data_IF_021105033165
#
_entry.id   IF_021105033165
#
_cell.length_a   1.000
_cell.length_b   1.000
_cell.length_c   1.000
_cell.angle_alpha   90.00
_cell.angle_beta   90.00
_cell.angle_gamma   90.00
#
_symmetry.space_group_name_H-M   'P 1'
#
loop_
_entity.id
_entity.type
_entity.pdbx_description
1 polymer ?
#
# COMPACT_ATOMS: atom_id res chain seq x y z
N UNK A 1 -6.84 28.36 -15.19
CA UNK A 1 -7.77 28.17 -14.40
C UNK A 1 -8.70 27.59 -14.91
N UNK A 2 -8.73 26.16 -15.48
CA UNK A 2 -10.15 25.11 -15.88
C UNK A 2 -11.10 24.92 -14.89
N UNK A 3 -12.34 25.27 -15.91
CA UNK A 3 -13.61 25.24 -15.04
C UNK A 3 -13.53 24.02 -14.19
N UNK A 4 -13.79 24.11 -12.50
CA UNK A 4 -14.37 22.90 -11.63
C UNK A 4 -15.80 23.06 -11.73
N UNK A 5 -16.83 23.24 -12.77
CA UNK A 5 -17.86 22.92 -12.99
C UNK A 5 -18.78 22.00 -13.59
N UNK A 6 -19.43 21.53 -12.66
CA UNK A 6 -20.29 20.44 -12.37
C UNK A 6 -19.87 19.41 -11.65
N UNK A 7 -18.88 18.69 -9.85
CA UNK A 7 -19.47 17.50 -9.04
C UNK A 7 -20.79 17.26 -9.61
N UNK A 8 -21.31 16.27 -10.10
CA UNK A 8 -21.85 15.66 -9.41
C UNK A 8 -22.48 14.65 -8.78
N UNK A 9 -23.32 15.48 -7.61
CA UNK A 9 -24.35 14.99 -6.55
C UNK A 9 -24.55 13.51 -6.64
N UNK A 10 -24.24 13.16 -8.41
CA UNK A 10 -25.11 11.33 -8.04
C UNK A 10 -23.48 10.51 -7.88
N UNK A 11 -22.40 11.20 -8.18
CA UNK A 11 -21.21 10.28 -8.20
C UNK A 11 -21.30 9.03 -7.32
N UNK A 12 -22.04 9.31 -6.42
CA UNK A 12 -22.03 7.60 -5.52
C UNK A 12 -22.81 6.81 -6.25
N UNK A 13 -24.19 7.48 -6.82
CA UNK A 13 -24.36 6.25 -8.15
C UNK A 13 -23.41 5.76 -9.38
N UNK A 14 -23.23 6.92 -9.99
CA UNK A 14 -22.41 6.53 -10.65
C UNK A 14 -21.02 5.73 -10.66
N UNK A 15 -20.59 5.75 -9.45
CA UNK A 15 -19.58 4.99 -8.57
C UNK A 15 -19.56 3.81 -7.94
N UNK A 16 -20.99 3.62 -7.91
CA UNK A 16 -21.43 2.27 -6.88
C UNK A 16 -20.80 1.18 -7.44
N UNK A 17 -20.39 0.61 -8.07
CA UNK A 17 -19.93 -0.99 -8.62
C UNK A 17 -18.28 -0.56 -8.44
N UNK A 18 -18.19 0.48 -7.74
CA UNK A 18 -16.59 0.31 -7.23
C UNK A 18 -16.34 0.62 -5.47
N UNK A 19 -17.43 0.65 -4.73
CA UNK A 19 -17.61 0.32 -3.72
C UNK A 19 -17.43 -1.26 -3.49
N UNK A 20 -16.21 -1.47 -2.92
CA UNK A 20 -16.04 -2.89 -2.66
C UNK A 20 -15.55 -2.92 -0.93
N UNK A 21 -16.39 -4.07 -0.50
CA UNK A 21 -15.24 -4.76 0.85
C UNK A 21 -13.90 -4.56 1.25
N UNK A 22 -13.35 -4.53 2.17
CA UNK A 22 -11.90 -4.81 1.88
C UNK A 22 -11.41 -6.02 1.56
N UNK A 23 -12.18 -6.84 1.63
CA UNK A 23 -11.47 -8.43 1.17
C UNK A 23 -11.99 -8.19 -0.30
N UNK A 24 -13.00 -8.16 -0.52
CA UNK A 24 -13.33 -7.26 -2.34
C UNK A 24 -12.33 -7.00 -2.95
N UNK A 25 -11.96 -5.42 -2.57
CA UNK A 25 -10.33 -4.85 -3.26
C UNK A 25 -9.23 -5.61 -2.92
N UNK A 26 -9.10 -6.64 -1.75
CA UNK A 26 -7.09 -7.36 -1.58
C UNK A 26 -7.63 -8.72 -2.88
N UNK A 27 -8.78 -9.29 -2.73
CA UNK A 27 -8.71 -9.98 -3.87
C UNK A 27 -8.77 -9.84 -5.52
N UNK A 28 -8.54 -8.59 -5.94
CA UNK A 28 -7.89 -7.88 -6.93
C UNK A 28 -6.57 -8.01 -7.07
N UNK A 29 -5.86 -7.41 -5.98
CA UNK A 29 -4.38 -7.97 -6.19
C UNK A 29 -4.13 -9.07 -6.41
N UNK A 30 -2.85 -9.80 -7.71
CA UNK A 30 -2.20 -10.88 -7.93
C UNK A 30 -1.10 -11.00 -7.61
N UNK A 31 -0.63 -12.40 -7.70
CA UNK A 31 0.40 -13.16 -7.47
C UNK A 31 1.84 -11.93 -8.33
N UNK A 32 2.56 -11.75 -7.60
CA UNK A 32 4.22 -10.82 -8.43
C UNK A 32 3.57 -9.46 -8.35
N UNK A 33 2.42 -8.84 -7.65
CA UNK A 33 2.17 -7.38 -7.62
C UNK A 33 3.25 -6.65 -6.52
N UNK A 34 3.71 -5.24 -6.95
CA UNK A 34 4.28 -4.30 -5.96
C UNK A 34 2.77 -3.61 -5.43
N UNK A 35 2.88 -3.79 -4.32
CA UNK A 35 1.32 -3.45 -3.82
C UNK A 35 2.42 -2.12 -2.35
N UNK A 36 1.65 -1.01 -3.12
CA UNK A 36 1.92 0.36 -2.41
C UNK A 36 1.25 0.65 -1.12
N UNK A 37 1.64 0.85 0.06
CA UNK A 37 1.00 1.32 1.15
C UNK A 37 0.99 2.37 1.26
N UNK A 38 -0.04 3.19 1.74
CA UNK A 38 -0.02 4.39 2.68
C UNK A 38 0.78 4.88 3.49
N UNK A 39 1.38 6.03 3.65
CA UNK A 39 2.80 6.31 4.42
C UNK A 39 2.07 6.94 5.99
N UNK A 40 3.08 7.01 7.02
CA UNK A 40 2.39 7.52 8.12
C UNK A 40 1.13 7.47 8.46
N UNK A 41 0.26 8.34 8.69
CA UNK A 41 -0.86 8.57 9.50
C UNK A 41 -1.86 7.97 8.16
N UNK A 42 -1.28 8.03 6.69
CA UNK A 42 -2.54 8.00 6.01
C UNK A 42 -2.68 6.32 5.37
N UNK A 43 -1.96 5.69 6.20
CA UNK A 43 -2.24 3.97 6.15
C UNK A 43 -3.34 3.58 6.05
N UNK A 44 -3.58 3.04 5.17
CA UNK A 44 -5.25 2.24 5.33
C UNK A 44 -5.26 1.28 6.02
N UNK A 45 -5.66 1.12 7.18
CA UNK A 45 -5.30 0.21 8.26
C UNK A 45 -5.87 -0.92 7.89
N UNK A 46 -7.68 -1.17 7.73
CA UNK A 46 -8.54 -1.57 7.17
C UNK A 46 -8.29 -2.85 5.64
N UNK A 47 -7.49 -2.02 4.83
CA UNK A 47 -6.65 -1.92 3.89
C UNK A 47 -5.38 -3.04 4.18
N UNK A 48 -4.60 -2.50 4.45
CA UNK A 48 -3.56 -3.55 5.34
C UNK A 48 -3.94 -5.21 6.61
N UNK A 49 -4.98 -4.96 7.21
CA UNK A 49 -5.15 -6.22 7.93
C UNK A 49 -5.43 -7.26 6.91
N UNK A 50 -6.01 -6.71 5.94
CA UNK A 50 -7.25 -7.98 5.69
C UNK A 50 -5.84 -8.76 3.93
N UNK A 51 -4.67 -7.28 3.81
CA UNK A 51 -3.43 -7.79 2.53
C UNK A 51 -2.61 -9.25 3.38
N UNK A 52 -2.59 -8.31 4.87
CA UNK A 52 -1.83 -9.60 6.07
C UNK A 52 -2.41 -11.00 6.25
N UNK A 53 -3.88 -10.66 6.24
CA UNK A 53 -4.71 -11.64 5.80
C UNK A 53 -4.61 -12.92 5.10
N UNK A 54 -4.17 -12.33 3.63
CA UNK A 54 -4.68 -12.93 2.54
C UNK A 54 -2.99 -13.29 2.07
N UNK A 55 -1.92 -13.12 2.67
CA UNK A 55 -0.47 -13.60 2.30
C UNK A 55 0.07 -14.51 1.70
N UNK A 56 -0.71 -16.01 2.13
CA UNK A 56 -0.74 -17.04 1.29
C UNK A 56 -1.25 -17.21 0.20
N UNK A 57 -2.31 -16.55 -0.30
CA UNK A 57 -2.67 -16.50 -1.58
C UNK A 57 -2.16 -15.22 -2.78
N UNK A 58 -1.06 -14.74 -2.14
CA UNK A 58 -0.34 -13.84 -2.63
C UNK A 58 1.10 -13.54 -2.77
N UNK A 59 1.34 -15.06 -2.87
CA UNK A 59 3.01 -15.40 -2.63
C UNK A 59 3.43 -14.45 -3.86
N UNK A 60 5.18 -13.85 -3.83
CA UNK A 60 5.92 -12.96 -4.34
C UNK A 60 5.20 -11.81 -4.36
N UNK A 61 4.61 -11.32 -4.38
CA UNK A 61 4.04 -9.79 -3.64
C UNK A 61 4.86 -9.16 -3.19
N UNK A 62 5.43 -7.58 -3.27
CA UNK A 62 6.34 -6.71 -3.02
C UNK A 62 5.94 -5.82 -1.91
N UNK A 63 5.58 -5.84 -0.80
CA UNK A 63 5.16 -4.52 -0.17
C UNK A 63 5.73 -3.15 -0.24
N UNK A 64 5.68 -1.91 -0.47
CA UNK A 64 6.65 -1.03 -0.73
C UNK A 64 6.33 -0.09 0.52
N UNK A 65 7.23 0.56 1.14
CA UNK A 65 7.02 1.24 2.07
C UNK A 65 7.79 2.55 2.31
N UNK A 66 7.22 3.36 3.03
CA UNK A 66 8.32 4.54 3.45
C UNK A 66 8.07 4.74 4.51
N UNK A 67 6.91 5.51 4.98
CA UNK A 67 6.91 6.01 7.15
C UNK A 67 5.71 4.92 7.28
N UNK A 68 6.10 2.98 7.72
CA UNK A 68 5.70 2.86 8.32
C UNK A 68 5.03 3.37 10.22
N UNK A 69 3.97 3.57 10.54
CA UNK A 69 3.75 3.76 11.69
C UNK A 69 2.79 3.03 12.16
N UNK A 70 1.94 2.40 11.71
CA UNK A 70 0.36 1.65 11.91
C UNK A 70 0.96 0.54 13.03
N UNK A 71 -0.25 0.27 13.38
CA UNK A 71 -0.57 -1.06 14.67
C UNK A 71 0.22 -2.31 14.30
N UNK A 72 0.01 -2.57 13.07
CA UNK A 72 0.22 -3.81 12.21
C UNK A 72 1.70 -3.77 12.44
N UNK A 73 1.77 -5.43 12.99
CA UNK A 73 3.18 -6.18 13.34
C UNK A 73 3.20 -6.83 12.29
N UNK A 74 4.11 -6.15 11.09
CA UNK A 74 4.67 -7.39 10.45
C UNK A 74 5.75 -7.80 10.78
N UNK A 75 5.42 -9.35 10.23
CA UNK A 75 5.91 -10.65 10.62
C UNK A 75 5.91 -11.25 12.43
N UNK A 76 4.94 -10.66 13.02
CA UNK A 76 4.66 -10.97 14.29
C UNK A 76 4.68 -12.44 14.84
N UNK A 77 4.08 -13.77 13.03
CA UNK A 77 4.12 -14.82 13.39
C UNK A 77 4.84 -14.90 11.66
N UNK A 78 5.82 -15.62 11.82
CA UNK A 78 6.33 -15.98 9.92
C UNK A 78 5.47 -16.55 9.31
N UNK A 79 4.62 -16.68 9.53
CA UNK A 79 3.18 -18.07 8.68
C UNK A 79 2.12 -16.89 8.44
N UNK A 80 2.21 -15.47 9.00
CA UNK A 80 1.13 -14.96 8.76
C UNK A 80 1.28 -13.40 7.84
N UNK A 81 2.83 -13.08 7.69
CA UNK A 81 3.69 -12.14 6.75
C UNK A 81 4.39 -12.93 5.60
N UNK A 82 4.20 -13.42 4.71
CA UNK A 82 4.47 -14.09 3.05
C UNK A 82 5.42 -12.99 2.40
N UNK A 83 4.90 -11.87 2.46
CA UNK A 83 5.21 -10.82 1.60
C UNK A 83 6.88 -10.81 1.86
N UNK A 84 7.77 -9.80 0.22
CA UNK A 84 8.94 -8.80 0.71
C UNK A 84 8.48 -7.99 0.31
N UNK A 85 9.10 -7.23 1.79
CA UNK A 85 9.09 -5.59 2.52
C UNK A 85 10.15 -5.29 1.67
N UNK A 86 9.78 -3.97 1.13
CA UNK A 86 10.84 -3.62 0.93
C UNK A 86 10.54 -1.77 1.36
N UNK A 87 11.67 -1.56 2.29
CA UNK A 87 11.32 0.02 2.78
C UNK A 87 12.17 1.17 2.09
N UNK A 88 11.30 2.23 1.99
CA UNK A 88 12.71 3.40 1.36
C UNK A 88 12.91 4.16 2.61
N UNK A 89 12.69 3.89 3.64
CA UNK A 89 12.83 4.57 4.78
C UNK A 89 13.00 3.57 6.29
N UNK A 90 13.97 3.29 6.76
CA UNK A 90 13.59 2.65 8.17
C UNK A 90 13.04 2.36 9.64
N UNK A 91 11.91 2.57 9.68
CA UNK A 91 10.87 2.47 10.89
C UNK A 91 11.47 1.23 11.83
N UNK A 92 10.80 1.41 13.09
CA UNK A 92 10.76 0.55 14.33
C UNK A 92 10.42 -0.91 13.59
N UNK A 93 9.37 -0.56 12.98
CA UNK A 93 8.68 -2.14 12.38
C UNK A 93 9.62 -3.10 11.61
N UNK A 94 10.24 -2.36 11.36
CA UNK A 94 10.89 -3.67 10.15
C UNK A 94 12.60 -3.81 10.05
N UNK A 95 13.33 -2.85 11.23
CA UNK A 95 14.68 -2.87 11.14
C UNK A 95 15.26 -4.14 11.95
N UNK A 96 14.69 -4.58 12.45
CA UNK A 96 15.19 -6.15 12.94
C UNK A 96 15.10 -7.10 11.60
N UNK A 97 13.73 -6.75 11.49
CA UNK A 97 13.37 -7.72 10.24
C UNK A 97 14.71 -7.31 8.66
N UNK A 98 15.31 -6.28 8.30
CA UNK A 98 15.84 -5.94 7.59
C UNK A 98 17.35 -6.79 7.97
N UNK A 99 17.49 -6.32 9.11
CA UNK A 99 18.90 -6.92 9.91
C UNK A 99 19.40 -8.14 9.96
N UNK A 100 17.79 -9.19 9.71
CA UNK A 100 17.78 -10.83 9.49
C UNK A 100 18.19 -10.69 8.10
N UNK A 101 18.31 -10.28 7.42
CA UNK A 101 18.01 -10.48 5.68
C UNK A 101 16.31 -10.83 5.04
N UNK A 102 15.18 -10.63 6.29
CA UNK A 102 14.28 -10.64 5.75
C UNK A 102 12.80 -9.72 5.20
N UNK A 103 13.94 -8.76 4.74
CA UNK A 103 12.79 -7.18 4.42
C UNK A 103 14.02 -6.89 3.45
N UNK A 104 13.79 -5.88 2.39
CA UNK A 104 14.70 -4.79 1.79
C UNK A 104 14.82 -3.51 2.19
N UNK A 105 16.10 -2.87 2.06
CA UNK A 105 15.98 -1.34 2.26
C UNK A 105 16.23 -1.09 1.28
N UNK A 106 15.69 -0.01 0.74
CA UNK A 106 16.48 0.20 -0.87
C UNK A 106 16.37 1.89 -0.82
N UNK A 107 18.10 2.50 -0.32
CA UNK A 107 18.64 3.75 -0.01
C UNK A 107 17.72 4.59 -1.08
N UNK A 108 17.14 5.79 -0.71
CA UNK A 108 16.78 7.36 -1.44
C UNK A 108 16.10 8.27 -0.80
N UNK A 109 16.47 9.61 -1.68
CA UNK A 109 16.32 10.78 -1.16
C UNK A 109 14.73 10.64 -1.11
N UNK A 110 13.96 11.05 0.18
CA UNK A 110 13.05 11.61 0.05
C UNK A 110 12.10 12.17 -0.99
N UNK A 111 12.75 13.48 -1.77
CA UNK A 111 11.93 13.96 -2.88
C UNK A 111 12.53 13.33 -4.24
N UNK A 112 12.65 12.04 -4.33
CA UNK A 112 13.16 11.20 -5.18
C UNK A 112 11.95 9.72 -5.48
N UNK A 113 11.75 9.70 -4.52
CA UNK A 113 10.39 8.66 -4.06
C UNK A 113 9.73 8.95 -6.02
N UNK A 114 8.91 10.07 -5.82
CA UNK A 114 7.74 10.13 -6.98
C UNK A 114 8.87 10.32 -7.95
N UNK A 115 9.91 10.26 -8.23
CA UNK A 115 10.61 10.61 -9.82
C UNK A 115 10.82 9.02 -9.90
N UNK A 116 11.08 8.10 -8.79
CA UNK A 116 11.66 6.67 -8.81
C UNK A 116 10.39 6.34 -9.65
N UNK A 117 9.27 6.31 -9.27
CA UNK A 117 7.73 5.55 -9.89
C UNK A 117 7.70 6.17 -11.25
N UNK A 118 7.55 7.37 -11.56
CA UNK A 118 7.24 8.02 -12.44
C UNK A 118 8.20 8.01 -13.50
N UNK A 119 9.26 7.47 -13.27
CA UNK A 119 10.51 6.94 -14.59
C UNK A 119 10.34 5.60 -15.04
N UNK A 120 9.38 4.68 -13.65
CA UNK A 120 9.27 3.58 -14.14
C UNK A 120 10.70 2.33 -14.04
N UNK A 121 11.63 2.90 -13.48
CA UNK A 121 12.21 2.42 -12.16
C UNK A 121 11.99 1.37 -11.13
N UNK A 122 11.14 1.92 -10.72
CA UNK A 122 10.01 1.28 -9.51
C UNK A 122 8.66 1.29 -10.26
N UNK A 123 8.58 0.07 -10.44
CA UNK A 123 6.58 0.19 -10.88
C UNK A 123 6.09 -0.66 -9.49
N UNK A 124 4.81 0.45 -9.42
CA UNK A 124 3.86 0.52 -8.81
C UNK A 124 2.51 -0.40 -9.21
N UNK A 125 1.95 -1.62 -8.96
CA UNK A 125 1.01 -2.35 -9.25
C UNK A 125 -0.41 -1.87 -9.16
N UNK A 126 -0.50 -1.69 -7.55
CA UNK A 126 -0.99 -1.61 -6.33
C UNK A 126 -0.99 -0.64 -5.95
N UNK A 127 -1.84 -0.03 -5.43
CA UNK A 127 -1.71 1.30 -4.26
C UNK A 127 -3.36 0.97 -3.43
N UNK A 128 -2.52 1.03 -1.94
CA UNK A 128 -3.59 0.85 -0.83
C UNK A 128 -3.61 2.38 0.03
N UNK A 129 -4.48 3.00 -0.19
CA UNK A 129 -4.56 4.66 0.04
C UNK A 129 -5.67 4.76 0.66
N UNK A 130 -5.33 6.01 2.23
CA UNK A 130 -6.34 6.31 2.77
C UNK A 130 -6.85 8.12 2.11
N UNK A 131 -8.11 8.00 1.82
CA UNK A 131 -8.34 9.61 0.98
C UNK A 131 -9.62 9.78 1.84
N UNK A 132 -10.27 11.03 2.04
CA UNK A 132 -11.50 11.67 2.83
C UNK A 132 -12.80 10.98 2.20
N UNK A 133 -13.71 10.93 2.63
CA UNK A 133 -14.99 11.09 1.36
C UNK A 133 -14.97 12.01 0.13
N UNK A 134 -14.90 12.26 -0.97
CA UNK A 134 -15.60 13.04 -1.87
C UNK A 134 -16.05 14.69 -1.45
N UNK A 135 -15.82 15.16 -2.11
CA UNK A 135 -16.17 16.59 -1.78
C UNK A 135 -17.83 16.62 -2.70
N UNK A 136 -18.73 17.63 -2.53
CA UNK A 136 -19.78 17.59 -2.69
C UNK A 136 -19.84 17.88 -4.71
#
# INVERSE_FOLDING_TARGET
MAQIDSLDGEWREKWKDKEITAKGAIKKIILGNRVFIGSACSEPQALTAELIKSSESLIDTEIIHFLTIGPEKYFKDKREDLFRHNAFFIGKTLREEINKGQADYTPILASEIPSLFLSGRKNCDVALIQVTPPDR
#
